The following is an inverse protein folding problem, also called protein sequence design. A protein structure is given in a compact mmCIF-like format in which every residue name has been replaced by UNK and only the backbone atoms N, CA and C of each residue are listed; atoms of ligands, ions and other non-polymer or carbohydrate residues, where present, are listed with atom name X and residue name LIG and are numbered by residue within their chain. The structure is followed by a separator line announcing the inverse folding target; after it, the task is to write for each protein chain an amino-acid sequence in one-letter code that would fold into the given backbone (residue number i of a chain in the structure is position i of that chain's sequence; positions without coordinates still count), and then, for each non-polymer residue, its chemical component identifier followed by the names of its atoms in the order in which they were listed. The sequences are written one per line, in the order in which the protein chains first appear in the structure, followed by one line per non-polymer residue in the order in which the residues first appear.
data_IF_450311858589
#
_entry.id   IF_450311858589
#
_cell.length_a   1.000
_cell.length_b   1.000
_cell.length_c   1.000
_cell.angle_alpha   90.00
_cell.angle_beta   90.00
_cell.angle_gamma   90.00
#
_symmetry.space_group_name_H-M   'P 1'
#
loop_
_entity.id
_entity.type
_entity.pdbx_description
1 polymer ?
#
# COMPACT_ATOMS: atom_id res chain seq x y z
N UNK A 1 16.99 7.76 56.92
CA UNK A 1 16.67 6.45 56.32
C UNK A 1 15.75 6.55 54.73
N UNK A 2 16.68 6.47 53.80
CA UNK A 2 16.09 6.58 52.56
C UNK A 2 15.17 5.79 51.96
N UNK A 3 13.69 6.15 51.95
CA UNK A 3 12.72 5.43 51.37
C UNK A 3 13.25 5.20 49.98
N UNK A 4 13.73 4.46 49.35
CA UNK A 4 13.60 4.27 47.98
C UNK A 4 12.33 3.75 47.31
N UNK A 5 12.08 4.80 46.42
CA UNK A 5 10.72 3.86 45.86
C UNK A 5 10.81 3.15 44.37
N UNK A 6 10.67 2.08 44.99
CA UNK A 6 11.17 0.74 43.63
C UNK A 6 10.20 1.04 42.79
N UNK A 7 10.49 1.53 41.67
CA UNK A 7 9.26 0.82 40.22
C UNK A 7 9.70 -0.52 39.99
N UNK A 8 8.43 -1.11 40.53
CA UNK A 8 8.06 -2.57 40.32
C UNK A 8 8.23 -2.67 38.24
N UNK A 9 9.12 -3.43 37.87
CA UNK A 9 9.32 -2.97 36.47
C UNK A 9 8.30 -4.00 36.17
N UNK A 10 7.29 -3.06 35.14
CA UNK A 10 6.21 -4.34 34.20
C UNK A 10 6.62 -4.58 33.32
N UNK A 11 6.69 -6.10 33.71
CA UNK A 11 7.01 -7.11 32.44
C UNK A 11 5.95 -7.49 32.26
N UNK A 12 4.36 -7.48 32.65
CA UNK A 12 3.22 -7.61 32.21
C UNK A 12 2.75 -7.55 30.97
N UNK A 13 3.72 -6.41 30.09
CA UNK A 13 2.82 -6.12 28.85
C UNK A 13 3.41 -6.90 27.52
N UNK A 14 4.70 -7.53 28.03
CA UNK A 14 5.22 -8.83 26.52
C UNK A 14 4.22 -10.14 27.79
N UNK A 15 4.06 -10.43 29.11
CA UNK A 15 3.43 -11.47 29.42
C UNK A 15 1.98 -12.21 29.05
N UNK A 16 1.38 -11.56 28.23
CA UNK A 16 0.23 -11.91 27.67
C UNK A 16 0.57 -12.99 27.08
N UNK A 17 0.05 -14.01 27.19
CA UNK A 17 0.62 -15.74 27.18
C UNK A 17 -0.23 -15.76 25.27
N UNK A 18 1.14 -15.15 24.64
CA UNK A 18 1.22 -15.63 22.94
C UNK A 18 0.19 -17.30 23.00
N UNK A 19 0.79 -17.95 24.14
CA UNK A 19 -0.57 -19.09 24.09
C UNK A 19 -1.76 -19.19 24.13
N UNK A 20 -2.40 -18.50 24.52
CA UNK A 20 -3.97 -18.32 24.47
C UNK A 20 -4.22 -17.64 23.47
N UNK A 21 -3.80 -16.60 22.65
CA UNK A 21 -4.25 -15.66 21.60
C UNK A 21 -3.71 -15.93 20.43
N UNK A 22 -2.79 -16.82 20.35
CA UNK A 22 -2.08 -16.62 18.84
C UNK A 22 -2.70 -18.06 18.28
N UNK A 23 -3.51 -19.34 19.17
CA UNK A 23 -4.24 -19.71 18.16
C UNK A 23 -5.88 -19.33 17.39
N UNK A 24 -6.14 -18.24 18.30
CA UNK A 24 -7.52 -17.00 17.52
C UNK A 24 -6.62 -16.38 16.65
N UNK A 25 -5.48 -15.90 16.60
CA UNK A 25 -4.75 -14.85 15.52
C UNK A 25 -4.85 -15.84 14.27
N UNK A 26 -3.99 -17.05 14.57
CA UNK A 26 -3.67 -18.09 13.22
C UNK A 26 -4.70 -18.20 12.63
N UNK A 27 -6.33 -18.64 13.13
CA UNK A 27 -7.51 -18.82 12.73
C UNK A 27 -8.10 -18.21 12.13
N UNK A 28 -7.91 -16.60 13.14
CA UNK A 28 -9.13 -15.38 12.19
C UNK A 28 -7.99 -15.36 10.86
N UNK A 29 -6.83 -15.27 10.89
CA UNK A 29 -5.57 -15.01 9.58
C UNK A 29 -5.86 -15.72 8.38
N UNK A 30 -6.09 -17.05 8.94
CA UNK A 30 -6.46 -18.53 8.00
C UNK A 30 -7.80 -18.09 7.31
N UNK A 31 -8.46 -17.46 7.93
CA UNK A 31 -10.08 -16.89 7.33
C UNK A 31 -10.29 -16.57 6.56
N UNK A 32 -9.52 -14.74 6.88
CA UNK A 32 -9.58 -13.97 5.98
C UNK A 32 -8.61 -14.42 4.24
N UNK A 33 -7.63 -15.07 4.89
CA UNK A 33 -6.71 -15.62 3.46
C UNK A 33 -7.40 -16.41 3.06
N UNK A 34 -8.01 -17.20 3.35
CA UNK A 34 -9.38 -18.33 2.67
C UNK A 34 -10.53 -17.65 2.28
N UNK A 35 -10.74 -16.77 2.97
CA UNK A 35 -12.29 -15.72 2.08
C UNK A 35 -11.63 -14.95 1.15
N UNK A 36 -10.49 -14.22 0.83
CA UNK A 36 -9.76 -13.52 -0.14
C UNK A 36 -9.26 -14.73 -1.35
N UNK A 37 -8.89 -15.69 -0.94
CA UNK A 37 -8.67 -16.81 -2.33
C UNK A 37 -9.92 -17.15 -2.86
N UNK A 38 -10.89 -17.18 -1.97
CA UNK A 38 -12.41 -17.61 -2.83
C UNK A 38 -13.29 -17.16 -3.62
N UNK A 39 -12.74 -14.92 -2.86
CA UNK A 39 -13.49 -13.78 -3.19
C UNK A 39 -12.51 -13.93 -4.75
N UNK A 40 -11.44 -13.83 -4.84
CA UNK A 40 -10.66 -14.11 -6.61
C UNK A 40 -11.50 -14.91 -7.51
N UNK A 41 -12.37 -16.15 -7.00
CA UNK A 41 -13.25 -17.13 -7.74
C UNK A 41 -14.21 -16.89 -7.62
N UNK A 42 -15.24 -16.34 -6.35
CA UNK A 42 -16.33 -15.99 -7.13
C UNK A 42 -16.72 -14.37 -7.34
N UNK A 43 -16.21 -13.54 -7.60
CA UNK A 43 -15.89 -12.01 -8.09
C UNK A 43 -14.85 -12.09 -9.73
N UNK A 44 -15.69 -11.44 -10.62
CA UNK A 44 -14.88 -11.43 -12.00
C UNK A 44 -14.02 -10.10 -11.39
N UNK A 45 -13.33 -10.40 -11.43
CA UNK A 45 -11.77 -9.35 -11.72
C UNK A 45 -12.03 -8.51 -13.46
N UNK A 46 -11.92 -6.71 -12.58
CA UNK A 46 -12.47 -5.85 -13.74
C UNK A 46 -11.40 -5.61 -14.77
N UNK A 47 -11.67 -6.03 -15.53
CA UNK A 47 -10.90 -5.91 -17.37
C UNK A 47 -9.38 -4.76 -16.93
N UNK A 48 -9.75 -3.92 -15.78
CA UNK A 48 -8.73 -2.80 -15.61
C UNK A 48 -7.60 -3.55 -14.87
N UNK A 49 -8.07 -4.63 -14.41
CA UNK A 49 -6.31 -5.54 -13.74
C UNK A 49 -5.57 -6.30 -15.03
N UNK A 50 -6.33 -5.79 -15.91
CA UNK A 50 -5.47 -6.72 -17.38
C UNK A 50 -4.21 -6.23 -17.68
N UNK A 51 -3.24 -7.30 -17.81
CA UNK A 51 -1.54 -7.20 -18.24
C UNK A 51 -1.61 -6.17 -19.21
N UNK A 52 -2.56 -5.93 -20.09
CA UNK A 52 -2.46 -4.76 -21.22
C UNK A 52 -3.07 -4.11 -20.88
N UNK A 53 -3.77 -3.57 -19.73
CA UNK A 53 -4.25 -2.60 -19.21
C UNK A 53 -3.43 -2.00 -18.22
N UNK A 54 -2.56 -2.23 -17.36
CA UNK A 54 -1.17 -2.26 -17.06
C UNK A 54 -0.17 -1.77 -17.86
N UNK A 55 0.11 -2.59 -18.86
CA UNK A 55 1.16 -2.56 -19.55
C UNK A 55 0.84 -0.97 -20.55
N UNK A 56 -0.32 -0.59 -20.81
CA UNK A 56 -0.58 0.60 -21.29
C UNK A 56 -0.62 1.98 -20.46
N UNK A 57 -0.99 1.50 -19.12
CA UNK A 57 -0.90 2.44 -17.95
C UNK A 57 0.00 2.85 -17.52
N UNK A 58 1.31 1.97 -17.48
CA UNK A 58 2.98 1.72 -17.32
C UNK A 58 3.69 3.01 -18.68
N UNK A 59 2.88 2.86 -20.34
CA UNK A 59 3.02 3.31 -20.76
C UNK A 59 2.92 5.25 -21.06
N UNK A 60 1.66 5.45 -20.65
CA UNK A 60 1.28 6.84 -20.16
C UNK A 60 2.12 7.58 -19.24
N UNK A 61 2.31 6.41 -18.53
CA UNK A 61 3.40 6.99 -17.86
C UNK A 61 3.47 8.72 -16.61
N UNK A 62 4.21 9.21 -16.52
CA UNK A 62 3.83 10.14 -15.53
C UNK A 62 2.85 11.36 -16.01
N UNK A 63 2.42 11.25 -17.35
CA UNK A 63 2.00 12.29 -18.15
C UNK A 63 0.68 12.13 -18.38
N UNK A 64 -0.51 13.03 -18.18
CA UNK A 64 -1.68 12.60 -18.20
C UNK A 64 -1.88 13.97 -19.77
N UNK A 65 -2.82 13.40 -20.77
CA UNK A 65 -3.13 14.14 -21.99
C UNK A 65 -4.68 14.51 -21.17
N UNK A 66 -4.93 15.86 -21.65
CA UNK A 66 -6.40 16.18 -22.03
C UNK A 66 -7.05 16.77 -22.55
N UNK A 67 -8.27 16.45 -22.64
CA UNK A 67 -9.31 16.77 -23.78
C UNK A 67 -9.08 18.26 -24.54
N UNK A 68 -9.17 19.08 -23.49
CA UNK A 68 -9.20 20.70 -23.92
C UNK A 68 -7.59 21.26 -23.28
N UNK A 69 -6.56 20.89 -23.05
CA UNK A 69 -5.71 21.37 -22.18
C UNK A 69 -4.10 20.56 -22.52
N UNK A 70 -3.25 21.57 -22.62
CA UNK A 70 -2.07 20.60 -22.70
C UNK A 70 -1.99 19.78 -21.32
N UNK A 71 -0.93 18.80 -21.92
CA UNK A 71 -0.40 17.73 -21.09
C UNK A 71 -0.06 18.00 -19.52
N UNK A 72 -0.64 17.15 -18.44
CA UNK A 72 0.32 17.48 -17.44
C UNK A 72 1.20 16.59 -16.24
N UNK A 73 1.46 16.78 -16.10
CA UNK A 73 2.29 15.56 -14.91
C UNK A 73 1.55 15.03 -14.20
N UNK A 74 1.15 14.06 -13.51
CA UNK A 74 0.84 13.44 -12.61
C UNK A 74 1.74 12.61 -11.90
N UNK A 75 1.30 13.60 -10.63
CA UNK A 75 1.67 13.09 -9.22
C UNK A 75 3.06 13.85 -8.81
N UNK A 76 3.39 15.05 -9.86
CA UNK A 76 4.92 15.74 -9.42
C UNK A 76 5.62 15.56 -8.86
N UNK A 77 5.21 15.73 -7.72
CA UNK A 77 5.91 15.69 -6.13
C UNK A 77 6.41 14.29 -5.92
N UNK A 78 5.88 13.15 -5.56
CA UNK A 78 5.68 11.53 -5.97
C UNK A 78 6.77 11.65 -7.10
N UNK A 79 6.56 11.82 -7.94
CA UNK A 79 7.50 10.87 -8.92
C UNK A 79 8.72 12.15 -9.31
N UNK A 80 9.38 12.91 -8.26
CA UNK A 80 10.04 13.57 -8.44
C UNK A 80 10.42 14.08 -9.47
N UNK A 81 9.86 14.72 -10.16
CA UNK A 81 10.29 15.19 -11.66
C UNK A 81 10.96 16.31 -11.46
N UNK A 82 12.40 16.41 -12.13
CA UNK A 82 13.42 17.21 -12.10
C UNK A 82 12.99 18.62 -12.74
N UNK A 83 13.31 19.55 -11.88
CA UNK A 83 12.81 20.88 -12.13
C UNK A 83 13.08 21.88 -13.28
N UNK A 84 14.53 21.03 -13.97
CA UNK A 84 14.45 21.54 -15.52
C UNK A 84 13.91 21.12 -16.29
N UNK A 85 12.40 20.16 -15.81
CA UNK A 85 11.54 19.76 -17.30
C UNK A 85 10.70 20.85 -16.74
N UNK A 86 10.22 21.92 -17.67
CA UNK A 86 9.48 22.87 -17.26
C UNK A 86 7.78 22.13 -18.09
N UNK A 87 7.56 21.31 -19.09
CA UNK A 87 6.71 20.37 -19.18
C UNK A 87 6.17 18.96 -19.51
N UNK A 88 5.52 18.39 -19.83
CA UNK A 88 5.58 17.01 -20.34
C UNK A 88 5.91 16.90 -21.99
N UNK A 89 5.90 17.92 -22.37
CA UNK A 89 6.42 18.13 -23.82
C UNK A 89 7.98 17.98 -23.79
N UNK A 90 8.65 18.14 -22.82
CA UNK A 90 10.37 17.98 -22.67
C UNK A 90 10.42 16.59 -22.35
N UNK A 91 9.59 15.48 -21.87
CA UNK A 91 9.87 14.51 -21.72
C UNK A 91 10.55 13.55 -23.29
N UNK A 92 11.67 13.07 -23.71
CA UNK A 92 12.17 12.68 -24.47
C UNK A 92 11.28 11.26 -24.69
N UNK A 93 10.04 10.56 -25.30
CA UNK A 93 9.15 9.72 -25.60
C UNK A 93 10.17 8.20 -26.04
#
# INVERSE_FOLDING_TARGET
MSAGFVLKPTKAFLDVPFGKHTPIFVAVTAAVFGMSWLNSFAFKTPHTFSPEFLAEQAKIGNVMERTNAPAVFLNPIMNKIPGNILGPDDVPN
#
